data_IF_511605784529
#
_entry.id   IF_511605784529
#
_cell.length_a   1.000
_cell.length_b   1.000
_cell.length_c   1.000
_cell.angle_alpha   90.00
_cell.angle_beta   90.00
_cell.angle_gamma   90.00
#
_symmetry.space_group_name_H-M   'P 1'
#
loop_
_entity.id
_entity.type
_entity.pdbx_description
1 polymer ?
#
# COMPACT_ATOMS: atom_id res chain seq x y z
N UNK A 1 22.16 -23.90 -2.34
CA UNK A 1 20.52 -23.23 -2.52
C UNK A 1 20.25 -24.60 -3.60
N UNK A 2 19.36 -25.48 -2.50
CA UNK A 2 18.52 -26.33 -3.52
C UNK A 2 17.53 -25.94 -3.74
N UNK A 3 16.80 -26.56 -4.61
CA UNK A 3 15.50 -25.62 -5.19
C UNK A 3 14.55 -25.57 -4.42
N UNK A 4 14.13 -26.25 -3.35
CA UNK A 4 13.65 -26.45 -2.41
C UNK A 4 13.62 -25.16 -1.49
N UNK A 5 15.01 -24.81 -1.59
CA UNK A 5 14.47 -23.41 -0.62
C UNK A 5 14.79 -22.01 -1.42
N UNK A 6 14.81 -22.19 -2.67
CA UNK A 6 14.13 -20.93 -3.30
C UNK A 6 12.59 -20.88 -3.66
N UNK A 7 11.78 -22.06 -3.79
CA UNK A 7 10.68 -22.21 -3.80
C UNK A 7 9.94 -21.95 -2.65
N UNK A 8 11.09 -21.95 -0.99
CA UNK A 8 10.38 -21.53 0.10
C UNK A 8 10.78 -20.23 0.25
N UNK A 9 11.55 -19.47 0.06
CA UNK A 9 12.09 -18.19 0.12
C UNK A 9 10.67 -17.38 -1.08
N UNK A 10 10.05 -17.78 -2.27
CA UNK A 10 9.61 -17.37 -3.17
C UNK A 10 7.94 -17.33 -2.30
N UNK A 11 8.09 -18.21 -1.66
CA UNK A 11 6.35 -18.29 -0.92
C UNK A 11 6.39 -17.09 0.13
N UNK A 12 7.51 -17.08 0.62
CA UNK A 12 7.50 -16.60 2.10
C UNK A 12 7.43 -15.23 1.97
N UNK A 13 8.10 -14.65 0.52
CA UNK A 13 8.30 -13.52 -0.03
C UNK A 13 6.82 -12.98 -0.44
N UNK A 14 6.36 -13.74 -1.32
CA UNK A 14 4.69 -13.49 -1.56
C UNK A 14 3.53 -13.51 -0.21
N UNK A 15 3.87 -14.27 0.74
CA UNK A 15 3.46 -14.26 1.72
C UNK A 15 3.25 -12.37 2.76
N UNK A 16 4.75 -12.06 2.42
CA UNK A 16 4.98 -10.95 2.93
C UNK A 16 4.31 -10.07 2.08
N UNK A 17 4.53 -9.96 0.88
CA UNK A 17 3.69 -9.10 0.26
C UNK A 17 1.99 -8.88 0.55
N UNK A 18 1.68 -10.34 0.59
CA UNK A 18 0.16 -10.07 0.44
C UNK A 18 0.27 -9.95 1.92
N UNK A 19 0.95 -9.99 2.95
CA UNK A 19 0.44 -9.06 4.42
C UNK A 19 1.23 -7.53 4.55
N UNK A 20 1.64 -7.04 3.59
CA UNK A 20 1.93 -6.13 3.38
C UNK A 20 1.25 -4.94 2.71
N UNK A 21 0.32 -5.70 1.50
CA UNK A 21 -0.35 -5.15 0.57
C UNK A 21 -1.80 -5.36 1.45
N UNK A 22 -2.21 -6.13 1.94
CA UNK A 22 -3.57 -6.19 2.88
C UNK A 22 -3.84 -4.82 3.52
N UNK A 23 -2.95 -4.22 4.30
CA UNK A 23 -3.70 -2.89 4.70
C UNK A 23 -2.93 -1.75 4.29
N UNK A 24 -2.30 -1.73 3.46
CA UNK A 24 -2.27 -0.64 2.76
C UNK A 24 -3.30 -0.18 1.73
N UNK A 25 -4.29 -1.38 1.02
CA UNK A 25 -5.06 -1.45 0.31
C UNK A 25 -6.26 -1.65 1.47
N UNK A 26 -6.21 -1.59 1.91
CA UNK A 26 -7.60 -1.55 3.34
C UNK A 26 -7.47 0.37 3.62
N UNK A 27 -6.33 0.94 3.89
CA UNK A 27 -6.49 2.44 3.93
C UNK A 27 -6.73 3.29 2.29
N UNK A 28 -5.94 2.77 1.45
CA UNK A 28 -6.42 3.19 0.47
C UNK A 28 -8.26 2.95 -0.25
N UNK A 29 -8.92 1.86 0.05
CA UNK A 29 -10.21 2.00 -0.01
C UNK A 29 -11.08 2.69 0.78
N UNK A 30 -10.43 2.64 2.32
CA UNK A 30 -11.62 3.21 3.07
C UNK A 30 -11.12 5.36 2.54
N UNK A 31 -10.17 5.56 2.41
CA UNK A 31 -9.57 6.76 2.06
C UNK A 31 -10.90 6.99 0.61
N UNK A 32 -10.60 6.49 -0.48
CA UNK A 32 -11.16 6.43 -1.35
C UNK A 32 -12.73 6.67 -1.23
N UNK A 33 -13.20 5.41 -0.38
CA UNK A 33 -15.14 5.20 0.10
C UNK A 33 -14.94 6.77 0.37
N UNK A 34 -14.41 7.38 1.60
CA UNK A 34 -14.74 8.75 2.12
C UNK A 34 -14.96 9.97 1.33
N UNK A 35 -13.33 10.20 -0.02
CA UNK A 35 -13.79 11.23 -1.21
C UNK A 35 -14.97 11.01 -1.81
N UNK A 36 -15.67 9.70 -2.47
CA UNK A 36 -16.67 9.45 -3.28
C UNK A 36 -17.56 9.57 -2.41
N UNK A 37 -18.06 9.76 -1.18
CA UNK A 37 -18.68 9.82 -0.32
C UNK A 37 -18.96 11.78 -0.38
N UNK A 38 -17.82 11.83 0.17
CA UNK A 38 -17.88 13.81 -0.12
C UNK A 38 -18.26 14.11 -1.15
N UNK A 39 -17.69 13.91 -2.45
CA UNK A 39 -18.15 14.13 -3.79
C UNK A 39 -19.77 13.90 -4.13
N UNK A 40 -20.50 12.76 -3.74
CA UNK A 40 -21.62 12.73 -3.61
C UNK A 40 -22.28 13.48 -2.92
N UNK A 41 -22.79 13.57 -1.96
CA UNK A 41 -23.30 14.29 -0.90
C UNK A 41 -23.04 15.90 -1.50
N UNK A 42 -21.71 16.53 -1.49
CA UNK A 42 -21.77 17.89 -1.78
C UNK A 42 -22.26 18.60 -3.40
N UNK A 43 -23.02 17.20 -4.15
CA UNK A 43 -23.03 17.54 -5.68
C UNK A 43 -22.28 18.35 -6.73
N UNK A 44 -21.07 18.44 -6.04
CA UNK A 44 -19.96 19.17 -6.68
C UNK A 44 -19.54 18.11 -8.03
N UNK A 45 -20.28 18.57 -9.37
CA UNK A 45 -20.18 18.21 -10.64
C UNK A 45 -19.38 18.82 -11.37
N UNK A 46 -18.20 19.48 -10.80
CA UNK A 46 -17.77 20.55 -11.51
C UNK A 46 -16.55 19.52 -11.24
N UNK A 47 -15.81 19.49 -12.66
CA UNK A 47 -14.69 18.58 -12.98
C UNK A 47 -13.42 19.01 -11.93
N UNK A 48 -13.26 20.73 -12.66
CA UNK A 48 -12.22 21.17 -12.28
C UNK A 48 -11.90 21.00 -10.60
N UNK A 49 -12.97 21.34 -9.75
CA UNK A 49 -12.99 21.07 -7.83
C UNK A 49 -12.99 19.55 -7.84
N UNK A 50 -13.91 18.98 -8.71
CA UNK A 50 -13.82 17.44 -7.74
C UNK A 50 -12.03 16.69 -8.40
N UNK A 51 -11.37 17.31 -9.62
CA UNK A 51 -10.12 16.69 -9.57
C UNK A 51 -9.04 17.54 -8.55
N UNK A 52 -9.38 19.01 -7.98
CA UNK A 52 -8.33 19.44 -7.05
C UNK A 52 -8.75 18.75 -5.72
N UNK A 53 -9.66 18.63 -5.45
CA UNK A 53 -9.96 17.88 -3.79
C UNK A 53 -9.61 15.96 -3.71
N UNK A 54 -9.72 15.24 -5.18
CA UNK A 54 -9.15 13.99 -5.04
C UNK A 54 -7.96 14.32 -5.07
N UNK A 55 -6.82 14.98 -5.87
CA UNK A 55 -5.76 15.39 -5.79
C UNK A 55 -5.17 15.35 -4.41
N UNK A 56 -5.92 16.10 -3.03
CA UNK A 56 -5.79 16.54 -2.30
C UNK A 56 -5.40 15.45 -1.30
N UNK A 57 -6.49 14.65 -1.45
CA UNK A 57 -6.82 13.44 -0.42
C UNK A 57 -6.34 12.12 -0.82
N UNK A 58 -5.77 11.88 -1.93
CA UNK A 58 -5.10 11.31 -2.80
C UNK A 58 -3.73 11.00 -2.11
N UNK A 59 -3.30 12.43 -2.27
CA UNK A 59 -2.07 13.18 -1.48
C UNK A 59 -1.65 12.45 0.65
N UNK A 60 -2.73 12.99 0.87
CA UNK A 60 -3.33 12.80 2.29
C UNK A 60 -3.27 10.99 2.48
N UNK A 61 -3.58 10.52 1.66
CA UNK A 61 -3.77 8.80 1.80
C UNK A 61 -2.93 8.11 1.36
N UNK A 62 -1.89 9.08 0.63
CA UNK A 62 -0.39 8.04 0.19
C UNK A 62 0.08 8.91 1.47
N UNK A 63 0.23 9.94 2.01
CA UNK A 63 1.08 10.23 3.30
C UNK A 63 0.60 9.32 4.46
N UNK A 64 -0.37 9.29 4.64
CA UNK A 64 -0.85 8.33 6.23
C UNK A 64 -0.35 6.92 5.26
N UNK A 65 -0.40 6.28 4.48
CA UNK A 65 -0.01 4.80 4.11
C UNK A 65 1.81 4.72 3.90
N UNK A 66 2.14 5.85 3.85
CA UNK A 66 3.64 5.72 3.20
C UNK A 66 4.47 5.09 4.88
N UNK A 67 4.50 5.58 5.99
CA UNK A 67 5.38 5.24 7.22
C UNK A 67 4.97 3.29 6.87
N UNK A 68 3.91 2.62 6.90
CA UNK A 68 4.13 1.57 7.08
C UNK A 68 4.27 0.96 5.95
N UNK A 69 3.75 1.58 4.36
CA UNK A 69 4.71 0.67 3.35
C UNK A 69 6.17 0.65 3.42
N UNK A 70 6.65 1.61 3.83
CA UNK A 70 8.38 1.94 4.31
C UNK A 70 8.97 0.93 5.16
N UNK A 71 8.33 0.75 6.49
CA UNK A 71 8.54 -0.35 7.31
C UNK A 71 8.81 -1.59 7.04
N UNK A 72 7.29 -2.25 6.13
CA UNK A 72 7.10 -3.37 5.49
C UNK A 72 8.17 -3.69 4.15
N UNK A 73 8.65 -2.61 3.58
CA UNK A 73 9.77 -3.11 2.66
C UNK A 73 11.20 -2.91 3.35
N UNK A 74 11.68 -2.20 4.02
CA UNK A 74 12.59 -2.79 5.04
C UNK A 74 12.67 -3.99 5.83
N UNK A 75 11.78 -4.51 6.58
CA UNK A 75 11.95 -5.59 6.80
C UNK A 75 12.02 -6.83 5.91
N UNK A 76 11.18 -6.98 4.67
CA UNK A 76 11.73 -7.82 3.64
C UNK A 76 13.24 -7.45 2.76
N UNK A 77 14.25 -6.55 3.06
CA UNK A 77 14.92 -6.37 2.48
C UNK A 77 16.00 -6.97 3.79
N UNK A 78 15.80 -6.57 5.15
CA UNK A 78 16.66 -6.99 6.03
C UNK A 78 16.22 -8.82 6.08
N UNK A 79 15.21 -8.96 5.68
CA UNK A 79 15.59 -10.67 5.75
C UNK A 79 15.77 -10.83 4.61
N UNK A 80 15.93 -10.95 3.55
CA UNK A 80 16.96 -10.67 1.81
C UNK A 80 18.54 -10.93 2.28
N UNK A 81 18.99 -9.35 2.93
CA UNK A 81 20.32 -9.67 3.44
C UNK A 81 20.57 -10.61 4.42
N UNK A 82 19.88 -10.78 5.29
CA UNK A 82 20.61 -12.10 6.73
C UNK A 82 20.54 -13.57 5.40
N UNK A 83 19.44 -13.85 4.78
CA UNK A 83 19.25 -14.69 4.23
C UNK A 83 20.26 -15.13 3.22
N UNK A 84 20.84 -13.54 2.79
CA UNK A 84 22.44 -13.75 1.62
C UNK A 84 23.50 -13.70 1.88
N UNK A 85 23.70 -13.42 3.33
CA UNK A 85 25.03 -13.75 4.25
C UNK A 85 24.54 -14.05 5.56
N UNK A 86 25.34 -14.92 6.00
CA UNK A 86 24.90 -15.87 6.67
C UNK A 86 26.09 -15.38 7.86
#
# INVERSE_FOLDING_TARGET
MDHDDLVRFTSEALLLCLKVSLPVVGVAALAGLLIAFIQAVMSLQDASISFALKLVVMVAAIAITAPWGASAIMQFGQALMQAAFP
#
